data_IF_304882343042
#
_entry.id   IF_304882343042
#
_cell.length_a   1.000
_cell.length_b   1.000
_cell.length_c   1.000
_cell.angle_alpha   90.00
_cell.angle_beta   90.00
_cell.angle_gamma   90.00
#
_symmetry.space_group_name_H-M   'P 1'
#
loop_
_entity.id
_entity.type
_entity.pdbx_description
1 polymer ?
#
# COMPACT_ATOMS: atom_id res chain seq x y z
N UNK A 1 -0.52 -10.78 -7.51
CA UNK A 1 -0.62 -10.95 -6.12
C UNK A 1 -1.56 -11.80 -5.19
N UNK A 2 -1.94 -12.28 -4.28
CA UNK A 2 -2.99 -13.43 -3.71
C UNK A 2 -4.05 -12.53 -3.38
N UNK A 3 -2.87 -11.54 -2.24
CA UNK A 3 -4.02 -11.13 -1.28
C UNK A 3 -5.30 -9.85 -2.08
N UNK A 4 -4.35 -9.36 -3.06
CA UNK A 4 -5.09 -8.67 -3.37
C UNK A 4 -6.71 -8.97 -4.48
N UNK A 5 -6.24 -10.37 -4.77
CA UNK A 5 -7.45 -10.86 -5.30
C UNK A 5 -8.33 -11.14 -4.30
N UNK A 6 -8.14 -11.37 -3.33
CA UNK A 6 -9.10 -12.25 -2.59
C UNK A 6 -9.94 -11.03 -1.71
N UNK A 7 -9.38 -10.05 -1.55
CA UNK A 7 -9.83 -8.43 -0.82
C UNK A 7 -10.64 -8.22 -2.06
N UNK A 8 -9.91 -7.57 -3.21
CA UNK A 8 -10.39 -6.57 -4.17
C UNK A 8 -10.75 -7.24 -5.46
N UNK A 9 -10.64 -8.46 -5.53
CA UNK A 9 -10.96 -8.62 -6.85
C UNK A 9 -9.76 -8.10 -8.29
N UNK A 10 -8.80 -7.67 -8.12
CA UNK A 10 -7.67 -7.44 -8.92
C UNK A 10 -6.35 -8.06 -8.98
N UNK A 11 -5.68 -8.08 -10.43
CA UNK A 11 -4.71 -8.67 -10.77
C UNK A 11 -3.79 -7.32 -10.39
N UNK A 12 -2.77 -8.17 -9.34
CA UNK A 12 -1.41 -6.82 -9.82
C UNK A 12 -0.11 -7.68 -10.19
N UNK A 13 0.35 -6.79 -10.02
CA UNK A 13 2.04 -7.25 -10.59
C UNK A 13 3.55 -6.60 -9.54
N UNK A 14 3.99 -6.75 -8.56
CA UNK A 14 4.95 -5.97 -7.68
C UNK A 14 5.90 -5.71 -8.92
N UNK A 15 6.30 -4.74 -8.60
CA UNK A 15 7.68 -4.11 -9.50
C UNK A 15 9.06 -3.57 -9.13
N UNK A 16 8.78 -2.65 -8.04
CA UNK A 16 9.79 -2.25 -7.22
C UNK A 16 9.55 -1.80 -5.65
N UNK A 17 10.37 -2.86 -5.04
CA UNK A 17 10.33 -2.57 -3.18
C UNK A 17 10.46 -0.78 -3.32
N UNK A 18 9.25 -0.43 -2.16
CA UNK A 18 9.25 0.63 -1.90
C UNK A 18 10.13 1.22 -0.39
N UNK A 19 9.88 0.29 0.50
CA UNK A 19 10.27 0.21 1.38
C UNK A 19 10.06 -1.31 2.35
N UNK A 20 10.45 -1.21 3.96
CA UNK A 20 10.31 -2.24 4.55
C UNK A 20 10.08 -1.64 6.18
N UNK A 21 8.98 -2.28 6.68
CA UNK A 21 8.76 -1.60 8.26
C UNK A 21 8.67 -2.80 9.04
N UNK A 22 9.14 -2.76 10.02
CA UNK A 22 9.41 -3.86 11.06
C UNK A 22 8.38 -3.01 12.59
N UNK A 23 7.54 -3.79 13.01
CA UNK A 23 6.85 -3.68 14.05
C UNK A 23 6.66 -4.93 15.34
N UNK A 24 6.39 -4.82 16.62
CA UNK A 24 6.47 -5.86 17.47
C UNK A 24 7.01 -5.63 18.76
N UNK A 25 6.86 -6.77 19.51
CA UNK A 25 7.39 -6.56 20.60
C UNK A 25 8.57 -7.65 20.92
N UNK A 26 8.80 -7.94 22.06
CA UNK A 26 10.28 -9.03 22.16
C UNK A 26 10.26 -10.25 21.74
N UNK A 27 8.32 -10.51 22.00
CA UNK A 27 7.75 -11.77 21.76
C UNK A 27 7.23 -12.08 20.27
N UNK A 28 7.17 -11.14 19.94
CA UNK A 28 6.28 -11.00 18.69
C UNK A 28 7.31 -10.04 17.37
N UNK A 29 7.26 -10.02 16.15
CA UNK A 29 7.92 -9.33 15.12
C UNK A 29 7.15 -9.61 13.59
N UNK A 30 6.73 -8.54 13.03
CA UNK A 30 5.91 -8.18 12.31
C UNK A 30 6.70 -7.73 10.84
N UNK A 31 6.99 -7.85 10.21
CA UNK A 31 8.24 -6.80 8.93
C UNK A 31 6.94 -6.94 7.69
N UNK A 32 6.68 -5.66 7.47
CA UNK A 32 5.66 -5.32 6.45
C UNK A 32 6.66 -4.92 4.84
N UNK A 33 6.24 -5.41 4.31
CA UNK A 33 7.22 -5.06 3.02
C UNK A 33 5.88 -3.92 2.08
N UNK A 34 6.56 -3.03 1.20
CA UNK A 34 5.33 -2.20 0.55
C UNK A 34 6.42 -2.05 -0.81
N UNK A 35 5.29 -2.64 -1.69
CA UNK A 35 5.63 -2.70 -3.09
C UNK A 35 4.80 -1.43 -3.89
N UNK A 36 5.75 -1.22 -5.13
CA UNK A 36 4.97 -0.12 -6.36
C UNK A 36 4.77 -1.41 -7.35
N UNK A 37 2.93 -1.45 -7.79
CA UNK A 37 2.64 -2.74 -8.27
C UNK A 37 1.92 -2.10 -9.92
N UNK A 38 2.12 -2.70 -10.95
CA UNK A 38 1.71 -2.66 -11.76
C UNK A 38 0.36 -2.91 -11.70
N UNK A 39 -0.67 -2.00 -12.62
CA UNK A 39 -2.52 -2.99 -12.77
C UNK A 39 -2.13 -3.66 -13.85
N UNK A 40 -2.71 -4.97 -13.58
CA UNK A 40 -2.69 -6.15 -14.81
C UNK A 40 -4.64 -6.50 -15.32
N UNK A 41 -4.98 -6.66 -14.84
CA UNK A 41 -6.45 -6.56 -14.75
C UNK A 41 -7.34 -6.41 -13.63
N UNK A 42 -8.81 -6.46 -13.72
CA UNK A 42 -9.75 -6.52 -12.57
C UNK A 42 -10.06 -5.54 -12.23
N UNK A 43 -11.88 -5.23 -12.37
CA UNK A 43 -12.02 -3.63 -10.98
C UNK A 43 -12.47 -4.00 -10.10
N UNK A 44 -11.92 -3.16 -9.35
CA UNK A 44 -12.13 -3.29 -7.70
C UNK A 44 -13.58 -3.68 -6.94
N UNK A 45 -13.55 -4.03 -5.92
CA UNK A 45 -14.20 -4.82 -4.90
C UNK A 45 -14.67 -5.24 -3.82
N UNK A 46 -15.02 -4.12 -2.63
CA UNK A 46 -14.95 -4.98 -1.53
C UNK A 46 -15.30 -5.77 -1.09
N UNK A 47 -14.41 -7.24 -1.72
CA UNK A 47 -14.87 -8.30 -1.28
C UNK A 47 -14.52 -9.28 0.08
N UNK A 48 -13.38 -9.07 1.39
CA UNK A 48 -12.94 -9.38 1.93
C UNK A 48 -12.51 -8.41 3.13
N UNK A 49 -13.09 -6.72 2.58
CA UNK A 49 -12.44 -5.98 3.36
C UNK A 49 -13.77 -4.79 3.19
N UNK A 50 -13.79 -3.72 4.13
CA UNK A 50 -15.47 -3.08 4.15
C UNK A 50 -15.51 -2.05 3.29
N UNK A 51 -14.23 -1.25 3.01
CA UNK A 51 -14.56 -0.45 1.85
C UNK A 51 -12.93 0.27 1.09
N UNK A 52 -13.05 0.66 -0.29
CA UNK A 52 -11.91 0.88 -0.51
C UNK A 52 -11.77 2.46 -1.40
N UNK A 53 -10.87 3.22 -1.66
CA UNK A 53 -11.33 4.04 -2.46
C UNK A 53 -9.54 4.64 -3.28
N UNK A 54 -9.91 4.86 -4.22
CA UNK A 54 -8.04 5.48 -5.09
C UNK A 54 -8.55 7.08 -4.29
N UNK A 55 -6.92 7.34 -3.70
CA UNK A 55 -6.95 8.73 -3.59
C UNK A 55 -6.34 8.99 -4.13
N UNK A 56 -6.01 10.90 -4.25
CA UNK A 56 -4.93 11.68 -5.28
C UNK A 56 -3.87 11.78 -4.19
N UNK A 57 -2.64 12.28 -4.37
CA UNK A 57 -1.58 12.75 -3.51
C UNK A 57 -2.02 13.80 -2.39
N UNK A 58 -2.58 14.98 -3.05
CA UNK A 58 -3.10 15.63 -2.14
C UNK A 58 -4.29 15.30 -0.78
N UNK A 59 -4.81 14.49 -1.40
CA UNK A 59 -5.77 13.96 -0.23
C UNK A 59 -5.50 12.61 0.25
N UNK A 60 -4.49 11.78 0.28
CA UNK A 60 -3.48 10.45 1.09
C UNK A 60 -3.39 11.07 2.45
N UNK A 61 -3.57 12.34 2.83
CA UNK A 61 -3.01 12.97 4.45
C UNK A 61 -4.12 12.97 5.05
N UNK A 62 -5.55 12.93 4.67
CA UNK A 62 -6.46 12.46 5.00
C UNK A 62 -7.11 11.59 5.91
N UNK A 63 -6.26 10.75 5.12
CA UNK A 63 -7.03 9.03 5.57
C UNK A 63 -5.91 8.89 7.10
N UNK A 64 -6.70 8.51 7.99
CA UNK A 64 -6.03 7.75 9.31
C UNK A 64 -5.37 6.04 8.98
N UNK A 65 -3.86 6.31 8.84
CA UNK A 65 -3.46 4.94 8.81
C UNK A 65 -3.37 4.57 9.81
N UNK A 66 -3.20 2.68 10.14
CA UNK A 66 -2.69 2.27 11.30
C UNK A 66 -1.23 2.79 11.73
N UNK A 67 -0.57 2.67 12.88
CA UNK A 67 0.75 3.21 12.88
C UNK A 67 1.83 2.52 12.48
N UNK A 68 1.83 1.29 12.13
CA UNK A 68 2.69 0.41 11.10
C UNK A 68 2.43 1.01 10.11
N UNK A 69 1.61 1.88 8.98
CA UNK A 69 1.86 1.83 7.65
C UNK A 69 2.03 3.66 7.34
N UNK A 70 2.13 4.48 8.71
CA UNK A 70 2.30 6.13 8.74
C UNK A 70 3.91 6.02 8.07
N UNK A 71 4.74 5.55 8.17
CA UNK A 71 5.79 5.60 7.83
C UNK A 71 6.19 5.71 6.39
N UNK A 72 5.50 4.50 5.64
CA UNK A 72 5.39 4.56 4.24
C UNK A 72 4.56 6.04 3.18
N UNK A 73 3.36 6.41 4.08
CA UNK A 73 2.94 7.29 3.35
C UNK A 73 3.54 8.57 3.52
N UNK A 74 4.54 8.85 4.95
CA UNK A 74 5.51 9.75 4.82
C UNK A 74 6.53 9.69 3.83
N UNK A 75 7.13 8.71 3.83
CA UNK A 75 8.12 8.59 2.56
C UNK A 75 7.46 9.05 1.29
N UNK A 76 6.24 8.26 0.55
CA UNK A 76 5.94 8.93 -0.83
C UNK A 76 5.37 10.45 -0.64
N UNK A 77 4.80 10.94 0.42
CA UNK A 77 4.71 12.49 0.31
C UNK A 77 5.58 13.09 -0.07
N UNK A 78 7.08 12.85 0.57
CA UNK A 78 8.04 13.56 0.45
C UNK A 78 9.35 13.24 -0.69
N UNK A 79 8.49 11.89 -1.00
CA UNK A 79 9.70 11.25 -2.18
C UNK A 79 9.20 11.47 -3.72
N UNK A 80 7.40 11.79 -3.30
CA UNK A 80 6.75 11.62 -5.07
C UNK A 80 6.95 11.89 -6.00
N UNK A 81 8.01 12.68 -6.31
CA UNK A 81 8.66 13.07 -7.19
C UNK A 81 9.71 12.37 -7.96
N UNK A 82 10.67 11.65 -7.27
CA UNK A 82 11.41 10.60 -7.15
C UNK A 82 10.70 9.08 -7.68
N UNK A 83 9.65 9.11 -7.11
CA UNK A 83 9.07 7.66 -7.75
C UNK A 83 8.39 7.99 -8.62
N UNK A 84 7.75 9.08 -8.98
CA UNK A 84 6.74 9.01 -10.07
C UNK A 84 6.48 10.28 -11.20
N UNK A 85 8.47 10.78 -11.27
CA UNK A 85 8.79 11.67 -12.18
C UNK A 85 8.71 10.72 -13.15
N UNK A 86 8.34 11.52 -14.61
CA UNK A 86 7.93 10.28 -15.82
C UNK A 86 9.10 11.35 -16.67
#
# INVERSE_FOLDING_TARGET
MREAFEELGIRIHPERLLCNSQHGTSERKISLFFFFCRWVNGEPRAIDCKDFKWVSREDIRQYALLPGDRGVLEDLVLHWEEYFKT
#
